data_IF_855519062774
#
_entry.id   IF_855519062774
#
_cell.length_a   1.000
_cell.length_b   1.000
_cell.length_c   1.000
_cell.angle_alpha   90.00
_cell.angle_beta   90.00
_cell.angle_gamma   90.00
#
_symmetry.space_group_name_H-M   'P 1'
#
loop_
_entity.id
_entity.type
_entity.pdbx_description
1 polymer ?
#
# COMPACT_ATOMS: atom_id res chain seq x y z
N UNK A 1 -7.48 -56.13 1.67
CA UNK A 1 -5.59 -56.32 2.01
C UNK A 1 -5.46 -55.34 1.48
N UNK A 2 -5.64 -53.56 1.92
CA UNK A 2 -4.69 -53.71 3.22
C UNK A 2 -4.73 -52.17 3.84
N UNK A 3 -5.60 -52.24 4.67
CA UNK A 3 -6.19 -50.82 5.47
C UNK A 3 -5.00 -51.03 6.18
N UNK A 4 -4.51 -49.63 6.82
CA UNK A 4 -3.84 -49.45 8.05
C UNK A 4 -4.54 -47.49 8.21
N UNK A 5 -4.34 -47.58 9.64
CA UNK A 5 -5.36 -47.12 10.54
C UNK A 5 -4.79 -45.72 11.19
N UNK A 6 -6.15 -44.86 11.41
CA UNK A 6 -6.09 -43.89 12.59
C UNK A 6 -5.33 -43.71 13.47
N UNK A 7 -4.63 -42.82 13.89
CA UNK A 7 -3.85 -42.59 15.34
C UNK A 7 -4.19 -40.92 15.66
N UNK A 8 -5.42 -40.41 15.67
CA UNK A 8 -5.48 -40.23 17.21
C UNK A 8 -4.05 -39.76 18.56
N UNK A 9 -4.31 -38.69 19.64
CA UNK A 9 -3.46 -38.37 19.67
C UNK A 9 -2.93 -37.15 19.52
N UNK A 10 -2.61 -35.53 20.12
CA UNK A 10 -2.89 -35.11 21.93
C UNK A 10 -3.20 -33.73 21.24
N UNK A 11 -4.15 -32.78 21.97
CA UNK A 11 -4.17 -32.08 22.20
C UNK A 11 -3.71 -31.71 23.63
N UNK A 12 -2.91 -30.76 24.37
CA UNK A 12 -2.70 -30.00 25.07
C UNK A 12 -3.22 -28.45 25.46
N UNK A 13 -4.09 -27.98 25.92
CA UNK A 13 -3.94 -26.60 26.53
C UNK A 13 -2.92 -26.43 27.66
N UNK A 14 -2.76 -25.16 27.55
CA UNK A 14 -1.65 -24.34 28.91
C UNK A 14 -1.82 -23.38 28.50
N UNK A 15 -2.69 -22.70 29.05
CA UNK A 15 -2.73 -21.65 30.68
C UNK A 15 -1.35 -21.24 30.51
N UNK A 16 -1.41 -19.99 30.09
CA UNK A 16 -0.44 -18.93 30.28
C UNK A 16 -1.03 -17.86 31.43
N UNK A 17 -1.38 -17.81 32.70
CA UNK A 17 -1.78 -16.92 33.82
C UNK A 17 -0.29 -15.95 33.71
N UNK A 18 0.18 -15.13 33.38
CA UNK A 18 1.07 -13.97 33.83
C UNK A 18 0.81 -12.89 34.13
N UNK A 19 -0.16 -12.46 35.62
CA UNK A 19 0.06 -11.41 36.58
C UNK A 19 0.14 -9.75 35.63
N UNK A 20 -0.70 -8.86 36.09
CA UNK A 20 -0.57 -8.00 36.81
C UNK A 20 0.10 -7.45 37.82
N UNK A 21 0.94 -6.20 37.60
CA UNK A 21 1.50 -5.56 38.65
C UNK A 21 1.18 -4.20 38.25
N UNK A 22 0.72 -3.06 38.51
CA UNK A 22 0.59 -1.96 39.04
C UNK A 22 1.68 -1.58 40.16
N UNK A 23 2.05 0.05 40.13
CA UNK A 23 2.13 0.68 41.14
C UNK A 23 3.23 0.67 42.15
N UNK A 24 4.44 1.78 41.83
CA UNK A 24 5.04 2.61 43.14
C UNK A 24 5.74 3.92 42.54
N UNK A 25 5.24 5.33 42.60
CA UNK A 25 5.85 6.60 42.44
C UNK A 25 6.05 6.52 43.31
N UNK A 26 7.32 7.41 43.89
CA UNK A 26 7.16 8.87 44.69
C UNK A 26 8.69 8.89 45.26
N UNK A 27 8.99 10.24 44.59
CA UNK A 27 9.72 11.19 45.36
C UNK A 27 11.21 11.49 45.32
N UNK A 28 12.08 12.41 45.21
CA UNK A 28 13.00 13.24 44.84
C UNK A 28 13.74 13.52 46.24
N UNK A 29 15.22 13.50 46.62
CA UNK A 29 15.88 14.16 47.60
C UNK A 29 17.45 14.44 47.05
N UNK A 30 17.91 15.16 46.72
CA UNK A 30 18.88 16.52 47.27
C UNK A 30 20.22 15.00 47.53
N UNK A 31 21.39 15.87 47.24
CA UNK A 31 22.63 15.94 48.43
C UNK A 31 23.82 16.41 47.17
N UNK A 32 24.16 17.94 47.52
CA UNK A 32 25.13 18.52 47.10
C UNK A 32 26.32 18.54 48.23
N UNK A 33 27.25 18.87 47.73
CA UNK A 33 27.81 19.21 49.51
C UNK A 33 29.16 20.45 48.82
N UNK A 34 29.78 21.07 49.34
CA UNK A 34 29.50 22.49 49.77
C UNK A 34 31.05 23.15 49.38
N UNK A 35 30.65 24.71 49.14
CA UNK A 35 31.68 25.89 49.48
C UNK A 35 32.14 25.86 50.86
N UNK A 36 33.49 26.25 51.05
CA UNK A 36 34.25 26.95 52.20
C UNK A 36 35.36 28.04 51.88
N UNK A 37 34.75 29.13 52.80
CA UNK A 37 35.46 30.25 52.83
C UNK A 37 35.99 29.76 54.42
N UNK A 38 37.45 30.48 54.26
CA UNK A 38 38.21 30.53 55.14
C UNK A 38 39.51 31.21 55.00
N UNK A 39 38.94 32.95 54.87
CA UNK A 39 40.27 33.64 55.70
C UNK A 39 40.39 33.52 57.01
N UNK A 40 41.42 34.24 57.81
CA UNK A 40 42.70 34.38 57.42
C UNK A 40 43.86 34.16 58.77
N UNK A 41 45.16 33.80 58.84
CA UNK A 41 46.18 34.21 59.90
C UNK A 41 47.64 34.34 59.45
N UNK A 42 47.57 35.55 60.09
CA UNK A 42 48.59 36.14 59.95
C UNK A 42 49.90 35.42 60.51
N UNK A 43 50.95 35.25 59.91
CA UNK A 43 52.62 35.73 60.24
C UNK A 43 53.53 36.23 59.94
N UNK A 44 53.69 37.45 60.15
CA UNK A 44 55.13 37.93 59.98
C UNK A 44 56.75 37.21 59.71
N UNK A 45 57.31 37.60 58.53
CA UNK A 45 58.29 37.54 58.52
C UNK A 45 59.16 38.11 57.87
N UNK A 46 59.90 39.02 57.52
CA UNK A 46 60.73 39.98 57.37
C UNK A 46 61.91 39.31 56.81
N UNK A 47 62.69 38.82 55.59
CA UNK A 47 64.23 39.74 55.41
C UNK A 47 64.44 38.96 53.74
N UNK A 48 65.10 40.28 53.17
CA UNK A 48 66.50 40.44 52.00
C UNK A 48 65.88 40.08 50.70
N UNK A 49 65.44 41.60 50.28
CA UNK A 49 65.57 41.41 48.55
C UNK A 49 66.87 41.16 47.96
N UNK A 50 67.36 40.28 46.90
CA UNK A 50 67.84 40.11 45.94
C UNK A 50 67.10 40.41 44.76
N UNK A 51 67.48 41.19 43.94
CA UNK A 51 67.03 41.45 42.41
C UNK A 51 66.97 40.54 41.71
N UNK A 52 65.61 40.07 40.97
CA UNK A 52 66.08 39.34 39.91
C UNK A 52 66.90 39.69 38.91
N UNK A 53 67.49 38.41 37.98
CA UNK A 53 68.02 38.81 36.57
C UNK A 53 67.11 39.34 36.05
N UNK A 54 67.91 40.11 34.57
CA UNK A 54 67.25 41.02 33.60
C UNK A 54 66.20 40.16 32.93
N UNK A 55 65.19 40.67 32.43
CA UNK A 55 64.38 39.58 31.30
C UNK A 55 65.19 39.45 30.18
N UNK A 56 65.96 38.21 29.80
CA UNK A 56 66.44 38.22 28.66
C UNK A 56 65.30 37.57 27.22
N UNK A 57 65.52 38.83 26.34
CA UNK A 57 64.44 39.23 25.12
C UNK A 57 64.43 37.70 24.47
N UNK A 58 65.15 36.49 24.79
CA UNK A 58 64.99 35.54 23.94
C UNK A 58 63.71 34.43 23.99
N UNK A 59 62.77 34.54 25.03
CA UNK A 59 61.53 34.08 25.58
C UNK A 59 60.60 33.71 24.99
N UNK A 60 60.34 35.33 24.22
CA UNK A 60 59.39 35.64 23.04
C UNK A 60 59.56 35.14 22.15
N UNK A 61 60.49 34.54 21.03
CA UNK A 61 60.30 33.39 20.17
C UNK A 61 60.16 32.16 19.87
N UNK A 62 60.09 31.78 21.50
CA UNK A 62 59.46 29.97 21.58
C UNK A 62 58.28 30.41 21.87
N UNK A 63 57.46 31.06 22.39
CA UNK A 63 55.91 31.50 22.72
C UNK A 63 55.65 31.54 20.58
N UNK A 64 56.10 32.40 20.02
CA UNK A 64 55.28 32.60 18.92
C UNK A 64 56.05 31.30 17.71
N UNK A 65 56.64 30.52 18.11
CA UNK A 65 56.68 29.37 17.42
C UNK A 65 56.02 28.18 17.68
N UNK A 66 55.96 28.37 19.09
CA UNK A 66 54.58 27.30 19.76
C UNK A 66 53.57 27.38 19.11
N UNK A 67 52.88 29.00 19.13
CA UNK A 67 51.80 29.31 18.73
C UNK A 67 51.62 29.00 17.49
N UNK A 68 52.34 29.29 16.44
CA UNK A 68 52.73 29.42 14.84
C UNK A 68 52.25 27.87 15.01
N UNK A 69 53.08 26.82 15.31
CA UNK A 69 53.05 25.47 15.12
C UNK A 69 51.61 24.93 15.54
N UNK A 70 51.00 24.99 16.38
CA UNK A 70 49.84 25.21 16.57
C UNK A 70 48.68 25.40 15.88
N UNK A 71 48.93 26.75 15.48
CA UNK A 71 48.04 27.05 13.99
C UNK A 71 48.20 26.37 13.02
N UNK A 72 48.90 26.02 12.10
CA UNK A 72 49.24 25.07 11.14
C UNK A 72 48.79 24.01 11.40
N UNK A 73 48.88 23.80 12.51
CA UNK A 73 48.38 22.13 13.24
C UNK A 73 46.89 21.79 13.20
N UNK A 74 46.40 22.89 13.64
CA UNK A 74 44.86 22.92 13.34
C UNK A 74 44.02 23.44 11.90
N UNK A 75 44.82 24.40 11.06
CA UNK A 75 44.30 24.44 9.84
C UNK A 75 44.69 23.25 9.23
N UNK A 76 45.74 22.61 9.60
CA UNK A 76 45.95 21.22 8.77
C UNK A 76 44.86 20.45 9.16
N UNK A 77 44.65 20.35 10.25
CA UNK A 77 43.56 19.52 10.45
C UNK A 77 42.40 19.66 10.32
N UNK A 78 42.22 20.92 10.16
CA UNK A 78 40.43 21.49 9.59
C UNK A 78 40.37 21.46 7.89
N UNK A 79 41.45 21.49 7.11
CA UNK A 79 41.42 21.43 5.78
C UNK A 79 41.57 19.59 5.49
N UNK A 80 41.79 18.85 6.71
CA UNK A 80 42.04 17.43 6.23
C UNK A 80 40.36 17.17 6.36
N UNK A 81 40.03 17.21 7.66
CA UNK A 81 38.48 16.77 8.07
C UNK A 81 37.32 17.68 6.92
N UNK A 82 37.71 19.17 6.34
CA UNK A 82 36.98 19.74 5.57
C UNK A 82 37.17 18.92 4.11
N UNK A 83 38.33 18.18 3.20
CA UNK A 83 38.38 17.42 2.39
C UNK A 83 37.63 15.87 2.58
N UNK A 84 37.58 15.37 3.76
CA UNK A 84 36.97 14.15 4.03
C UNK A 84 35.32 14.05 4.14
N UNK A 85 35.16 15.40 4.87
CA UNK A 85 33.42 15.69 4.80
C UNK A 85 33.23 16.42 3.25
N UNK A 86 33.91 16.54 2.18
CA UNK A 86 33.52 16.42 1.15
C UNK A 86 33.66 15.73 0.36
N UNK A 87 34.75 14.52 0.35
CA UNK A 87 34.34 13.39 -0.05
C UNK A 87 32.83 12.50 0.02
N UNK A 88 32.57 13.05 1.22
CA UNK A 88 31.07 12.31 2.03
C UNK A 88 30.10 13.03 1.39
N UNK A 89 30.17 14.05 0.79
CA UNK A 89 28.94 14.61 0.45
C UNK A 89 28.77 14.99 -1.40
N UNK A 90 28.11 13.27 -1.76
CA UNK A 90 28.25 13.17 -3.36
C UNK A 90 26.70 13.20 -3.30
N UNK A 91 26.24 13.00 -4.50
CA UNK A 91 24.96 12.39 -4.93
C UNK A 91 24.57 11.17 -4.61
N UNK A 92 25.45 9.64 -4.47
CA UNK A 92 25.09 9.09 -4.20
C UNK A 92 25.30 8.68 -3.08
N UNK A 93 25.90 9.44 -2.00
CA UNK A 93 26.01 9.51 -0.65
C UNK A 93 24.17 9.89 -0.22
N UNK A 94 24.08 10.81 -0.92
CA UNK A 94 22.02 10.84 -0.62
C UNK A 94 21.73 10.48 -0.67
N UNK A 95 21.15 9.78 -1.69
CA UNK A 95 20.75 8.54 -2.15
C UNK A 95 21.06 7.18 -0.92
N UNK A 96 22.28 6.88 -0.94
CA UNK A 96 22.65 5.63 -0.46
C UNK A 96 21.59 5.91 1.31
N UNK A 97 21.92 6.86 2.13
CA UNK A 97 21.50 7.85 3.14
C UNK A 97 19.99 7.32 3.01
N UNK A 98 19.06 7.83 2.14
CA UNK A 98 17.89 7.44 1.96
C UNK A 98 17.27 6.13 1.79
N UNK A 99 17.80 5.30 1.26
CA UNK A 99 17.72 4.06 0.80
C UNK A 99 18.21 3.08 2.08
N UNK A 100 19.06 3.50 2.66
CA UNK A 100 19.78 2.74 3.76
C UNK A 100 18.16 2.79 5.42
N UNK A 101 17.65 4.02 5.34
CA UNK A 101 16.76 4.73 6.05
C UNK A 101 15.58 3.38 5.64
N UNK A 102 15.28 3.45 4.81
CA UNK A 102 13.94 2.24 3.79
C UNK A 102 14.83 1.08 4.49
N UNK A 103 16.00 0.42 4.22
CA UNK A 103 16.17 -0.89 4.57
C UNK A 103 16.61 -1.24 5.74
N UNK A 104 16.52 -0.20 6.52
CA UNK A 104 16.12 -0.10 8.14
C UNK A 104 15.16 -0.53 8.47
N UNK A 105 13.58 0.15 7.74
CA UNK A 105 12.66 0.22 8.19
C UNK A 105 12.14 1.64 8.82
N UNK A 106 12.90 2.32 8.71
CA UNK A 106 12.85 3.97 9.10
C UNK A 106 12.18 4.58 8.22
N UNK A 107 10.92 4.29 7.91
CA UNK A 107 10.22 5.19 6.78
C UNK A 107 9.76 6.68 7.28
N UNK A 108 10.05 6.96 8.35
CA UNK A 108 8.88 8.01 9.06
C UNK A 108 11.02 8.84 8.25
N UNK A 109 11.64 8.34 8.92
CA UNK A 109 13.15 9.32 9.06
C UNK A 109 13.37 9.22 6.94
N UNK A 110 12.98 8.24 6.39
CA UNK A 110 13.41 8.21 5.10
C UNK A 110 12.37 9.61 4.53
N UNK A 111 11.33 9.55 4.42
CA UNK A 111 10.19 10.21 4.27
C UNK A 111 10.77 11.81 4.56
N UNK A 112 11.14 11.83 5.73
CA UNK A 112 11.29 13.43 6.25
C UNK A 112 12.68 13.94 5.15
N UNK A 113 13.68 13.22 4.30
CA UNK A 113 14.39 13.28 2.94
C UNK A 113 13.73 13.92 1.92
N UNK A 114 12.49 13.17 1.65
CA UNK A 114 12.20 13.50 0.20
C UNK A 114 10.80 13.61 0.37
N UNK A 115 10.42 14.68 -0.46
CA UNK A 115 8.83 15.02 -0.77
C UNK A 115 7.72 13.71 -1.27
N UNK A 116 7.13 13.18 -0.53
CA UNK A 116 6.50 11.99 -0.83
C UNK A 116 4.79 12.37 -1.45
N UNK A 117 3.78 11.96 -2.27
CA UNK A 117 3.12 11.93 -2.78
C UNK A 117 1.77 12.28 -1.37
N UNK A 118 1.56 12.55 -2.11
CA UNK A 118 0.29 12.76 -1.21
C UNK A 118 0.05 13.83 -0.06
N UNK A 119 1.31 14.22 0.37
CA UNK A 119 1.24 15.57 1.24
C UNK A 119 1.29 16.72 0.98
N UNK A 120 0.07 17.34 0.81
CA UNK A 120 -0.35 18.48 0.34
C UNK A 120 0.48 19.57 1.40
N UNK A 121 1.87 20.06 0.89
CA UNK A 121 2.90 21.20 1.42
C UNK A 121 1.98 22.10 1.00
N UNK A 122 0.99 22.92 2.36
CA UNK A 122 0.59 24.26 1.51
C UNK A 122 1.26 24.89 0.99
N UNK A 123 1.33 24.93 -0.25
CA UNK A 123 2.00 26.38 -1.12
C UNK A 123 1.90 27.21 -0.44
N UNK A 124 2.81 28.16 -0.41
CA UNK A 124 2.54 29.35 0.19
C UNK A 124 1.80 30.12 -1.07
N UNK A 125 0.67 30.26 -1.03
CA UNK A 125 -0.26 31.42 -1.56
C UNK A 125 -0.15 32.58 -1.37
N UNK A 126 1.23 33.32 -1.51
CA UNK A 126 1.73 34.74 -1.73
C UNK A 126 2.00 34.94 -2.72
N UNK A 127 1.76 34.58 -3.69
CA UNK A 127 1.50 35.62 -4.87
C UNK A 127 0.19 36.34 -5.33
N UNK A 128 0.40 37.45 -5.92
CA UNK A 128 -0.53 38.63 -5.51
C UNK A 128 -1.86 38.57 -6.56
N UNK A 129 -2.70 38.41 -5.36
CA UNK A 129 -4.74 38.71 -5.49
C UNK A 129 -4.29 39.97 -6.90
N UNK A 130 -4.44 39.37 -8.00
CA UNK A 130 -5.02 40.47 -9.24
C UNK A 130 -6.05 40.90 -9.01
N UNK A 131 -6.79 41.36 -8.22
CA UNK A 131 -8.19 42.29 -8.38
C UNK A 131 -7.55 43.33 -9.77
N UNK A 132 -8.31 42.87 -10.96
CA UNK A 132 -8.86 43.74 -11.94
C UNK A 132 -10.30 43.19 -12.21
N UNK A 133 -10.76 43.78 -11.87
CA UNK A 133 -12.49 43.76 -12.16
C UNK A 133 -12.91 44.45 -14.03
N UNK A 134 -13.08 43.50 -14.89
CA UNK A 134 -14.00 43.67 -15.92
C UNK A 134 -15.29 43.16 -15.99
N UNK A 135 -16.23 43.71 -16.38
CA UNK A 135 -17.70 43.62 -16.66
C UNK A 135 -18.02 43.01 -18.13
N UNK A 136 -18.52 42.35 -18.06
CA UNK A 136 -19.21 42.56 -19.64
C UNK A 136 -18.37 41.14 -20.73
N UNK A 137 -19.78 40.33 -20.95
CA UNK A 137 -19.95 39.17 -22.32
C UNK A 137 -19.38 37.88 -21.88
N UNK A 138 -20.59 37.14 -22.52
CA UNK A 138 -20.87 35.75 -22.80
C UNK A 138 -20.35 35.02 -21.85
N UNK A 139 -21.33 34.00 -21.37
CA UNK A 139 -20.60 32.82 -20.24
C UNK A 139 -20.51 31.68 -21.26
N UNK A 140 -18.85 31.58 -21.03
CA UNK A 140 -19.26 29.60 -21.74
C UNK A 140 -19.67 28.85 -20.96
N UNK A 141 -20.52 27.87 -21.32
CA UNK A 141 -20.84 27.05 -20.61
C UNK A 141 -19.57 26.31 -20.19
N UNK A 142 -19.30 26.58 -19.19
CA UNK A 142 -17.85 25.80 -18.29
C UNK A 142 -18.41 24.44 -18.53
N UNK A 143 -18.07 23.73 -19.36
CA UNK A 143 -18.00 21.68 -19.15
C UNK A 143 -17.18 22.06 -17.29
N UNK A 144 -17.78 21.60 -16.81
CA UNK A 144 -16.85 20.69 -15.61
C UNK A 144 -16.47 19.54 -15.82
N UNK A 145 -15.72 19.62 -16.43
CA UNK A 145 -14.44 18.44 -16.17
C UNK A 145 -14.69 17.78 -14.94
N UNK A 146 -15.33 16.64 -14.93
CA UNK A 146 -15.02 15.71 -13.57
C UNK A 146 -13.64 15.53 -13.51
N UNK A 147 -13.23 16.30 -12.23
CA UNK A 147 -12.24 16.39 -11.06
C UNK A 147 -11.92 15.04 -11.41
N UNK A 148 -10.46 14.97 -12.12
CA UNK A 148 -9.89 13.82 -11.59
C UNK A 148 -10.25 12.68 -10.51
N UNK A 149 -10.21 11.06 -10.24
CA UNK A 149 -10.85 10.99 -9.18
C UNK A 149 -9.60 11.06 -8.10
N UNK A 150 -10.14 11.32 -6.93
CA UNK A 150 -9.03 12.21 -5.60
C UNK A 150 -8.68 10.62 -5.85
N UNK A 151 -7.22 10.20 -6.08
CA UNK A 151 -6.26 9.32 -5.36
C UNK A 151 -6.20 10.08 -3.77
N UNK A 152 -6.60 9.01 -3.15
CA UNK A 152 -6.39 9.20 -1.57
C UNK A 152 -4.80 8.41 -1.41
N UNK A 153 -4.02 8.76 -1.46
CA UNK A 153 -3.13 8.21 -0.81
C UNK A 153 -2.89 8.45 1.12
N UNK A 154 -3.49 7.49 1.32
CA UNK A 154 -3.87 7.02 3.14
C UNK A 154 -2.53 7.73 3.38
N UNK A 155 -2.29 8.35 4.64
CA UNK A 155 -0.83 8.84 5.10
C UNK A 155 -0.44 7.51 6.40
N UNK A 156 -1.39 6.82 6.45
CA UNK A 156 -0.95 5.28 7.09
C UNK A 156 0.17 4.38 6.66
N UNK A 157 0.07 4.30 5.03
CA UNK A 157 0.29 3.82 4.61
C UNK A 157 1.92 4.40 3.94
N UNK A 158 2.21 5.17 5.15
CA UNK A 158 3.99 5.97 5.12
C UNK A 158 4.58 5.97 6.41
N UNK A 159 4.18 4.77 7.16
CA UNK A 159 4.43 4.96 8.69
C UNK A 159 5.03 3.44 8.52
N UNK A 160 6.25 3.26 9.61
CA UNK A 160 6.96 2.24 9.98
C UNK A 160 5.83 1.11 10.33
N UNK A 161 4.74 1.66 10.84
CA UNK A 161 3.68 0.29 11.38
C UNK A 161 3.42 -0.55 9.86
N UNK A 162 3.36 0.17 8.58
CA UNK A 162 3.02 0.07 7.74
C UNK A 162 4.10 -0.93 6.86
N UNK A 163 5.57 -0.50 7.14
CA UNK A 163 6.25 -0.98 6.71
C UNK A 163 7.07 -2.35 7.49
N UNK A 164 6.84 -2.53 8.58
CA UNK A 164 7.25 -3.31 9.33
C UNK A 164 6.41 -4.41 9.28
N UNK A 165 5.74 -5.04 8.42
CA UNK A 165 4.32 -5.71 8.07
C UNK A 165 4.71 -6.31 6.77
N UNK A 166 5.18 -5.38 5.98
CA UNK A 166 6.03 -5.91 4.39
C UNK A 166 7.33 -5.71 4.48
N UNK A 167 8.15 -6.92 4.48
CA UNK A 167 9.49 -7.27 4.27
C UNK A 167 10.01 -6.13 3.23
N UNK A 168 10.89 -5.46 3.49
CA UNK A 168 11.83 -3.92 3.27
C UNK A 168 12.16 -4.34 2.17
N UNK A 169 13.27 -3.66 0.96
CA UNK A 169 14.23 -3.57 0.72
C UNK A 169 15.10 -3.99 1.06
N UNK A 170 16.12 -4.89 -0.01
CA UNK A 170 17.69 -5.46 1.07
C UNK A 170 18.60 -5.21 -0.02
N UNK A 171 20.02 -5.37 0.27
CA UNK A 171 20.86 -5.66 -0.73
C UNK A 171 21.41 -4.45 -1.21
N UNK A 172 20.86 -3.00 -0.81
CA UNK A 172 21.16 -1.71 -1.82
C UNK A 172 22.68 -1.28 -2.17
N UNK A 173 22.60 -1.15 -3.18
CA UNK A 173 23.66 -0.22 -4.13
C UNK A 173 23.33 1.17 -4.56
N UNK A 174 24.15 1.77 -4.64
CA UNK A 174 24.25 3.26 -5.77
C UNK A 174 25.74 3.40 -6.23
N UNK A 175 24.94 3.76 -7.75
CA UNK A 175 25.72 4.56 -8.57
C UNK A 175 25.16 5.13 -9.26
N UNK A 176 26.27 6.14 -9.86
CA UNK A 176 25.85 7.45 -10.16
C UNK A 176 25.86 7.26 -11.97
N UNK A 177 24.80 7.92 -12.79
CA UNK A 177 24.55 7.50 -14.17
C UNK A 177 25.08 7.95 -14.86
N UNK A 178 25.57 9.36 -14.28
CA UNK A 178 26.94 9.81 -15.19
C UNK A 178 28.41 10.04 -14.34
N UNK A 179 28.85 9.36 -14.06
CA UNK A 179 30.06 9.39 -13.30
C UNK A 179 30.87 10.61 -13.14
N UNK A 180 31.02 11.50 -14.51
CA UNK A 180 31.90 12.72 -14.64
C UNK A 180 30.57 14.33 -14.81
N UNK A 181 29.95 13.85 -13.94
CA UNK A 181 29.00 14.99 -14.09
C UNK A 181 28.97 15.93 -12.64
N UNK A 182 29.49 17.44 -13.31
CA UNK A 182 29.87 18.41 -12.14
C UNK A 182 28.46 19.41 -12.32
N UNK A 183 27.74 18.31 -11.52
CA UNK A 183 26.31 19.36 -11.46
C UNK A 183 26.34 20.94 -10.94
N UNK A 184 25.60 21.99 -11.02
CA UNK A 184 25.89 23.51 -10.84
C UNK A 184 24.46 23.24 -9.88
N UNK A 185 24.43 24.36 -8.76
CA UNK A 185 23.47 24.18 -8.11
C UNK A 185 21.86 24.64 -8.47
N UNK A 186 21.11 23.93 -8.41
CA UNK A 186 19.65 24.21 -9.05
C UNK A 186 19.72 22.97 -10.14
N UNK A 187 20.94 21.88 -10.40
CA UNK A 187 20.91 20.95 -11.41
C UNK A 187 20.31 19.45 -10.84
N UNK A 188 20.40 19.04 -11.71
CA UNK A 188 19.60 17.42 -10.85
C UNK A 188 20.30 16.42 -11.52
N UNK A 189 20.72 15.49 -11.18
CA UNK A 189 21.43 13.99 -11.53
C UNK A 189 20.71 13.31 -11.13
N UNK A 190 20.99 12.00 -12.09
CA UNK A 190 20.75 10.42 -11.62
C UNK A 190 21.47 9.98 -10.94
N UNK A 191 21.00 9.05 -10.22
CA UNK A 191 21.49 7.85 -9.51
C UNK A 191 20.80 6.46 -9.37
N UNK A 192 21.65 5.67 -10.04
CA UNK A 192 21.44 4.30 -10.33
C UNK A 192 21.31 3.80 -9.03
N UNK A 193 20.01 2.98 -8.19
CA UNK A 193 19.90 2.37 -7.53
C UNK A 193 19.31 0.75 -7.41
N UNK A 194 20.05 -0.12 -7.07
CA UNK A 194 20.21 -1.91 -7.64
C UNK A 194 19.80 -2.27 -5.72
N UNK A 195 18.76 -3.06 -5.85
CA UNK A 195 18.36 -3.36 -4.26
C UNK A 195 17.63 -5.20 -4.69
N UNK A 196 17.16 -5.29 -3.63
CA UNK A 196 15.85 -6.60 -4.20
C UNK A 196 15.08 -6.57 -3.14
N UNK A 197 13.75 -6.48 -3.90
CA UNK A 197 12.58 -6.89 -2.89
C UNK A 197 12.11 -8.39 -3.23
N UNK A 198 11.44 -8.71 -2.28
CA UNK A 198 10.90 -10.16 -2.34
C UNK A 198 11.69 -11.16 -3.30
N UNK A 199 13.05 -11.11 -2.98
CA UNK A 199 14.10 -11.64 -3.10
C UNK A 199 14.60 -11.79 -4.93
N UNK A 200 13.86 -10.52 -5.28
CA UNK A 200 13.49 -10.10 -6.63
C UNK A 200 14.84 -8.94 -7.04
N UNK A 201 15.54 -9.19 -7.97
CA UNK A 201 16.16 -7.64 -8.40
C UNK A 201 15.59 -6.80 -9.09
N UNK A 202 15.69 -5.60 -8.51
CA UNK A 202 15.01 -4.66 -8.77
C UNK A 202 15.95 -3.41 -9.10
N UNK A 203 15.74 -2.57 -10.25
CA UNK A 203 16.66 -1.24 -10.76
C UNK A 203 15.89 -0.23 -11.08
N UNK A 204 16.22 1.18 -10.63
CA UNK A 204 15.67 2.42 -10.42
C UNK A 204 16.56 3.38 -10.70
N UNK A 205 16.51 4.64 -11.42
CA UNK A 205 16.78 5.84 -11.14
C UNK A 205 16.07 6.82 -10.01
N UNK A 206 17.37 7.33 -9.39
CA UNK A 206 16.38 8.59 -8.49
C UNK A 206 17.85 9.82 -8.94
N UNK A 207 16.24 11.09 -8.86
CA UNK A 207 16.95 12.32 -9.29
C UNK A 207 17.18 12.95 -7.98
N UNK A 208 18.43 13.64 -8.13
CA UNK A 208 19.28 14.15 -6.98
C UNK A 208 19.42 15.64 -7.54
N UNK A 209 18.91 16.05 -6.54
CA UNK A 209 18.71 18.05 -6.99
C UNK A 209 20.60 18.39 -6.15
N UNK A 210 20.92 19.08 -6.83
CA UNK A 210 22.43 20.08 -6.30
C UNK A 210 21.91 21.50 -5.34
N UNK A 211 21.84 21.37 -3.85
CA UNK A 211 21.91 22.36 -3.24
C UNK A 211 22.74 23.40 -3.14
N UNK A 212 22.56 24.54 -2.37
CA UNK A 212 23.39 25.81 -2.39
C UNK A 212 24.09 24.89 -1.19
N UNK A 213 25.84 25.04 -1.24
CA UNK A 213 26.33 24.42 -0.36
C UNK A 213 26.33 25.17 0.77
N UNK A 214 25.83 24.41 1.75
CA UNK A 214 25.94 24.53 3.31
C UNK A 214 26.68 25.65 4.39
N UNK A 215 27.97 24.80 3.80
CA UNK A 215 29.50 25.88 4.01
C UNK A 215 30.13 25.66 2.95
N UNK A 216 30.87 27.21 3.13
CA UNK A 216 32.06 27.39 1.79
C UNK A 216 32.51 26.08 1.28
N UNK A 217 32.21 25.57 -0.01
CA UNK A 217 32.72 24.56 -0.68
C UNK A 217 32.53 23.41 -0.51
N UNK A 218 31.58 23.14 0.54
CA UNK A 218 30.71 21.77 0.91
C UNK A 218 29.73 21.47 0.16
N UNK A 219 29.63 20.88 -0.84
CA UNK A 219 28.38 20.65 -1.45
C UNK A 219 27.14 20.12 -0.87
N UNK A 220 25.85 20.40 -0.97
CA UNK A 220 24.68 19.71 -0.67
C UNK A 220 23.66 19.27 -1.51
N UNK A 221 23.33 17.76 -1.44
CA UNK A 221 23.03 16.98 -2.45
C UNK A 221 20.80 16.98 -1.80
N UNK A 222 20.17 16.39 -2.27
CA UNK A 222 18.25 16.39 -2.09
C UNK A 222 17.65 15.30 -2.72
N UNK A 223 17.64 14.23 -2.43
CA UNK A 223 16.84 13.31 -3.33
C UNK A 223 15.32 13.90 -3.60
N UNK A 224 14.85 13.98 -4.45
CA UNK A 224 14.15 14.78 -5.34
C UNK A 224 12.22 13.01 -5.48
N UNK A 225 13.03 12.37 -5.52
CA UNK A 225 12.26 11.39 -6.10
C UNK A 225 12.14 10.22 -4.74
N UNK A 226 10.90 10.11 -4.60
CA UNK A 226 10.73 8.82 -3.82
C UNK A 226 10.14 7.58 -4.05
N UNK A 227 11.14 6.42 -4.04
CA UNK A 227 11.34 4.77 -4.04
C UNK A 227 9.71 4.44 -3.69
N UNK A 228 8.84 5.18 -2.48
CA UNK A 228 7.62 4.26 -2.26
C UNK A 228 6.47 5.24 -3.59
N UNK A 229 6.13 4.47 -4.58
CA UNK A 229 4.85 4.91 -5.68
C UNK A 229 4.14 4.58 -5.15
N UNK A 230 2.49 4.90 -6.04
CA UNK A 230 1.33 4.49 -5.73
C UNK A 230 1.07 3.34 -6.64
N UNK A 231 0.40 2.28 -6.13
CA UNK A 231 -0.25 0.95 -7.57
C UNK A 231 -1.47 1.47 -6.79
N UNK A 232 -2.11 0.92 -7.92
CA UNK A 232 -3.84 0.43 -7.46
C UNK A 232 -4.37 -0.56 -8.00
N UNK A 233 -4.78 -1.46 -7.10
CA UNK A 233 -5.46 -2.14 -8.08
C UNK A 233 -7.02 -2.23 -8.19
N UNK A 234 -7.11 -1.85 -9.68
CA UNK A 234 -8.64 -1.77 -10.64
C UNK A 234 -9.61 -3.02 -10.37
N UNK A 235 -10.65 -3.26 -10.28
CA UNK A 235 -11.92 -4.25 -10.32
C UNK A 235 -13.15 -3.79 -10.74
N UNK A 236 -14.00 -4.34 -11.48
CA UNK A 236 -15.06 -3.50 -12.28
C UNK A 236 -15.86 -3.09 -10.75
N UNK A 237 -15.93 -4.10 -10.12
CA UNK A 237 -17.18 -3.65 -8.71
C UNK A 237 -15.89 -3.89 -7.06
N UNK A 238 -15.37 -2.87 -6.43
CA UNK A 238 -14.42 -3.25 -5.60
C UNK A 238 -15.07 -4.06 -4.01
N UNK A 239 -16.43 -3.95 -4.09
CA UNK A 239 -17.48 -4.94 -3.30
C UNK A 239 -17.31 -6.72 -3.59
N UNK A 240 -16.83 -6.92 -4.77
CA UNK A 240 -16.63 -8.09 -4.78
C UNK A 240 -16.16 -9.16 -4.27
N UNK A 241 -14.64 -8.72 -3.13
CA UNK A 241 -13.97 -9.53 -3.02
C UNK A 241 -12.71 -8.64 -2.47
N UNK A 242 -11.37 -9.14 -1.72
CA UNK A 242 -10.20 -8.88 -1.53
C UNK A 242 -9.32 -9.07 -2.54
N UNK A 243 -8.55 -7.44 -2.76
CA UNK A 243 -7.05 -8.09 -3.42
C UNK A 243 -5.79 -8.54 -2.66
N UNK A 244 -5.10 -9.08 -3.44
CA UNK A 244 -3.31 -9.61 -2.70
C UNK A 244 -2.79 -9.08 -4.07
N UNK A 245 -1.68 -8.23 -2.83
CA UNK A 245 -0.54 -8.33 -3.74
C UNK A 245 1.09 -8.97 -3.01
N UNK A 246 1.06 -9.82 -3.86
CA UNK A 246 2.19 -10.87 -2.51
C UNK A 246 1.86 -11.16 -1.93
N UNK A 247 1.19 -12.01 -1.67
CA UNK A 247 -0.28 -12.33 -0.73
C UNK A 247 -0.65 -11.28 0.61
N UNK A 248 -0.30 -9.96 0.21
CA UNK A 248 -0.52 -9.27 1.21
C UNK A 248 -1.81 -8.99 0.67
N UNK A 249 -2.87 -8.55 1.64
CA UNK A 249 -4.11 -8.22 1.63
C UNK A 249 -3.98 -6.73 1.21
N UNK A 250 -4.60 -6.39 -0.29
CA UNK A 250 -5.04 -4.82 -0.67
C UNK A 250 -6.10 -4.00 -0.49
N UNK A 251 -6.68 -3.02 -0.52
CA UNK A 251 -7.98 -2.65 -0.83
C UNK A 251 -7.87 -2.68 -2.80
N UNK A 252 -8.93 -2.76 -3.17
CA UNK A 252 -9.18 -2.99 -4.72
C UNK A 252 -10.32 -1.17 -4.88
N UNK A 253 -9.84 -1.11 -5.82
CA UNK A 253 -10.36 -0.03 -6.54
C UNK A 253 -11.63 -0.34 -7.68
N UNK A 254 -12.49 0.69 -7.70
CA UNK A 254 -13.12 0.38 -8.83
C UNK A 254 -12.57 1.66 -9.90
N UNK A 255 -12.42 0.74 -10.99
CA UNK A 255 -12.12 1.77 -12.97
C UNK A 255 -12.27 3.25 -12.19
N UNK A 256 -10.86 3.44 -13.26
CA UNK A 256 -11.46 5.18 -13.25
C UNK A 256 -12.51 5.69 -14.01
N UNK A 257 -13.42 6.67 -13.89
CA UNK A 257 -14.21 7.09 -14.27
C UNK A 257 -15.94 6.52 -13.19
N UNK A 258 -15.89 5.71 -12.73
CA UNK A 258 -16.78 5.38 -11.76
C UNK A 258 -17.17 6.82 -10.60
N UNK A 259 -16.35 8.00 -10.37
CA UNK A 259 -16.74 9.24 -9.68
C UNK A 259 -16.24 8.26 -8.13
N UNK A 260 -16.09 6.88 -7.93
CA UNK A 260 -15.50 6.58 -6.44
C UNK A 260 -13.79 7.09 -6.77
N UNK A 261 -13.88 6.95 -4.75
CA UNK A 261 -12.40 7.46 -4.71
C UNK A 261 -11.58 6.12 -4.68
N UNK A 262 -10.50 6.20 -5.16
CA UNK A 262 -9.44 5.39 -5.38
C UNK A 262 -8.47 4.94 -4.55
N UNK A 263 -8.33 3.91 -3.85
CA UNK A 263 -7.19 3.51 -2.66
C UNK A 263 -5.62 3.21 -3.39
N UNK A 264 -4.59 3.59 -2.70
CA UNK A 264 -3.65 3.39 -3.57
C UNK A 264 -2.60 2.57 -2.30
N UNK A 265 -2.13 1.41 -2.74
CA UNK A 265 -1.31 0.96 -1.64
C UNK A 265 0.25 1.54 -2.55
N UNK A 266 1.48 2.12 -1.46
CA UNK A 266 2.59 2.17 -1.53
C UNK A 266 3.54 1.14 -1.87
N UNK A 267 4.41 1.10 -2.99
CA UNK A 267 5.10 -0.28 -3.60
C UNK A 267 6.35 0.48 -3.71
N UNK A 268 7.18 -0.13 -4.00
CA UNK A 268 8.96 0.11 -4.44
C UNK A 268 8.63 -0.31 -5.76
N UNK A 269 9.60 0.51 -7.41
CA UNK A 269 9.35 -0.15 -8.23
C UNK A 269 10.13 -1.66 -8.07
N UNK A 270 9.45 -2.40 -9.08
CA UNK A 270 9.64 -3.84 -9.20
C UNK A 270 7.98 -4.65 -9.99
N UNK A 271 8.43 -6.24 -9.66
CA UNK A 271 7.11 -6.75 -10.29
C UNK A 271 6.40 -7.69 -9.15
N UNK A 272 5.18 -7.53 -8.75
CA UNK A 272 4.57 -8.20 -7.94
C UNK A 272 3.35 -8.99 -8.82
N UNK A 273 3.06 -10.27 -8.49
CA UNK A 273 1.83 -10.95 -8.87
C UNK A 273 0.80 -10.21 -7.79
N UNK A 274 -0.38 -10.33 -8.46
CA UNK A 274 -1.64 -9.45 -8.10
C UNK A 274 -2.90 -10.41 -8.23
N UNK A 275 -3.05 -10.99 -6.75
CA UNK A 275 -4.06 -12.37 -7.47
C UNK A 275 -5.63 -11.62 -6.20
N UNK A 276 -6.76 -12.42 -6.78
CA UNK A 276 -7.86 -11.51 -6.09
C UNK A 276 -8.67 -12.61 -5.29
N UNK A 277 -8.80 -12.38 -3.87
CA UNK A 277 -9.38 -13.24 -2.51
C UNK A 277 -10.79 -13.19 -3.24
N UNK A 278 -11.38 -14.02 -4.05
CA UNK A 278 -12.37 -14.42 -4.81
C UNK A 278 -13.64 -14.95 -4.30
N UNK A 279 -13.48 -15.56 -2.80
CA UNK A 279 -14.18 -16.34 -1.77
C UNK A 279 -14.25 -17.53 -2.60
N UNK A 280 -15.70 -18.07 -2.35
CA UNK A 280 -15.94 -19.14 -2.83
C UNK A 280 -16.71 -19.04 -3.81
N UNK A 281 -17.29 -18.39 -4.83
CA UNK A 281 -17.94 -17.90 -6.03
C UNK A 281 -17.58 -17.05 -6.84
N UNK A 282 -16.47 -16.33 -6.73
CA UNK A 282 -15.69 -15.63 -7.27
C UNK A 282 -14.12 -15.73 -7.84
N UNK A 283 -13.64 -15.82 -8.75
CA UNK A 283 -12.25 -15.78 -9.03
C UNK A 283 -11.84 -15.24 -9.95
N UNK A 284 -10.47 -14.76 -10.44
CA UNK A 284 -9.55 -14.14 -11.14
C UNK A 284 -8.43 -14.25 -11.61
N UNK A 285 -7.86 -14.59 -13.02
CA UNK A 285 -6.35 -14.69 -13.13
C UNK A 285 -5.41 -13.95 -12.34
N UNK A 286 -4.43 -14.75 -11.99
CA UNK A 286 -3.01 -13.80 -11.23
C UNK A 286 -2.74 -12.87 -12.49
N UNK A 287 -2.21 -11.90 -11.97
CA UNK A 287 -1.67 -10.65 -13.46
C UNK A 287 -0.27 -10.28 -12.75
N UNK A 288 0.22 -9.73 -13.03
CA UNK A 288 1.53 -9.40 -12.85
C UNK A 288 1.87 -7.95 -12.69
N UNK A 289 1.93 -7.03 -11.77
CA UNK A 289 1.91 -5.78 -12.01
C UNK A 289 3.39 -5.29 -11.79
N UNK A 290 3.51 -4.35 -12.61
CA UNK A 290 5.15 -3.90 -13.21
C UNK A 290 4.98 -2.36 -12.19
N UNK A 291 5.46 -2.27 -11.05
CA UNK A 291 5.64 -0.62 -10.70
C UNK A 291 6.96 -0.35 -11.14
N UNK A 292 6.81 0.81 -12.15
CA UNK A 292 8.02 1.25 -12.58
C UNK A 292 8.65 3.02 -11.78
N UNK A 293 9.72 2.82 -11.77
CA UNK A 293 10.64 3.72 -11.48
C UNK A 293 10.28 5.08 -11.40
N UNK A 294 10.74 6.26 -11.21
CA UNK A 294 10.22 7.52 -11.47
C UNK A 294 11.03 7.70 -12.31
N UNK A 295 10.43 8.40 -13.64
CA UNK A 295 10.95 8.29 -14.89
C UNK A 295 11.54 9.90 -14.72
N UNK A 296 12.63 10.14 -15.44
CA UNK A 296 13.19 11.44 -15.91
C UNK A 296 12.75 12.63 -16.35
N UNK A 297 11.75 11.78 -17.71
CA UNK A 297 11.21 12.93 -18.38
C UNK A 297 9.69 13.55 -18.52
N UNK A 298 8.96 13.17 -17.24
CA UNK A 298 7.92 13.64 -16.72
C UNK A 298 8.25 15.16 -15.97
N UNK A 299 7.20 15.99 -16.02
CA UNK A 299 7.01 17.20 -15.26
C UNK A 299 6.70 16.88 -13.77
N UNK A 300 7.21 17.56 -12.72
CA UNK A 300 6.91 17.80 -11.71
C UNK A 300 5.98 16.89 -11.37
N UNK A 301 4.75 17.38 -12.15
CA UNK A 301 2.85 17.39 -11.88
C UNK A 301 2.54 15.85 -12.27
N UNK A 302 3.02 15.21 -12.81
CA UNK A 302 2.86 14.06 -12.67
C UNK A 302 3.60 12.92 -12.68
N UNK A 303 2.84 12.16 -12.10
CA UNK A 303 3.61 11.12 -11.04
C UNK A 303 2.66 9.98 -11.33
N UNK A 304 3.40 9.22 -11.86
CA UNK A 304 3.18 7.32 -12.28
C UNK A 304 2.60 6.99 -10.98
N UNK A 305 1.10 6.55 -11.32
CA UNK A 305 0.44 5.59 -10.71
C UNK A 305 0.50 4.84 -11.34
N UNK A 306 1.02 3.04 -10.75
CA UNK A 306 0.72 1.57 -11.24
C UNK A 306 -0.53 1.15 -11.43
N UNK A 307 -0.81 0.68 -12.53
CA UNK A 307 -1.96 -0.07 -11.78
C UNK A 307 -1.95 -1.67 -12.46
N UNK A 308 -3.03 -2.34 -11.81
CA UNK A 308 -3.65 -3.90 -12.03
C UNK A 308 -4.85 -3.89 -12.80
N UNK A 309 -5.64 -4.68 -13.65
CA UNK A 309 -6.72 -4.50 -13.54
C UNK A 309 -7.07 -6.44 -13.26
N UNK A 310 -8.04 -6.70 -12.42
CA UNK A 310 -8.16 -8.12 -12.29
C UNK A 310 -9.72 -7.97 -12.58
N UNK A 311 -9.86 -9.10 -13.37
CA UNK A 311 -10.51 -9.27 -14.44
C UNK A 311 -11.79 -10.82 -13.73
N UNK A 312 -12.33 -10.12 -12.75
CA UNK A 312 -13.53 -11.14 -11.90
C UNK A 312 -14.41 -11.68 -12.47
N UNK A 313 -14.50 -13.23 -12.25
CA UNK A 313 -15.63 -13.73 -13.27
C UNK A 313 -16.03 -14.62 -11.66
N UNK A 314 -17.52 -15.58 -12.45
CA UNK A 314 -18.08 -16.65 -11.46
C UNK A 314 -17.12 -17.49 -11.83
N UNK A 315 -16.77 -18.50 -10.41
CA UNK A 315 -15.49 -19.15 -10.75
C UNK A 315 -16.66 -20.82 -10.46
N UNK A 316 -16.12 -21.85 -11.33
CA UNK A 316 -16.52 -23.53 -11.32
C UNK A 316 -17.58 -23.40 -10.21
N UNK A 317 -16.86 -23.33 -8.68
CA UNK A 317 -17.89 -23.71 -7.45
C UNK A 317 -18.96 -22.54 -7.49
N UNK A 318 -19.76 -21.73 -8.04
CA UNK A 318 -20.39 -21.02 -8.61
C UNK A 318 -21.77 -21.89 -9.34
N UNK A 319 -20.72 -22.23 -10.44
CA UNK A 319 -22.04 -22.78 -11.21
C UNK A 319 -22.13 -24.14 -10.54
N UNK A 320 -22.01 -24.93 -9.58
CA UNK A 320 -21.72 -26.38 -8.82
C UNK A 320 -23.01 -25.78 -8.04
N UNK A 321 -22.69 -24.48 -7.45
CA UNK A 321 -23.93 -24.16 -6.05
C UNK A 321 -25.17 -24.18 -7.08
N UNK A 322 -24.88 -23.07 -7.78
CA UNK A 322 -26.59 -22.81 -8.85
C UNK A 322 -27.09 -24.06 -9.48
N UNK A 323 -26.58 -24.99 -9.70
CA UNK A 323 -27.17 -26.37 -10.56
C UNK A 323 -27.80 -27.27 -9.20
N UNK A 324 -27.24 -27.07 -8.04
CA UNK A 324 -27.29 -27.19 -6.66
C UNK A 324 -28.99 -26.80 -6.58
N UNK A 325 -29.12 -25.63 -5.98
CA UNK A 325 -29.92 -25.01 -6.12
C UNK A 325 -31.16 -25.17 -7.35
N UNK A 326 -31.20 -25.05 -8.23
CA UNK A 326 -31.68 -25.17 -9.62
C UNK A 326 -32.69 -26.56 -9.02
N UNK A 327 -31.85 -27.74 -9.19
CA UNK A 327 -32.22 -28.74 -8.95
C UNK A 327 -33.27 -28.93 -7.14
N UNK A 328 -32.93 -28.35 -6.46
CA UNK A 328 -33.42 -28.34 -5.17
C UNK A 328 -35.01 -27.75 -5.24
N UNK A 329 -34.76 -26.33 -5.99
CA UNK A 329 -36.10 -26.01 -6.57
C UNK A 329 -36.69 -26.58 -7.55
N UNK A 330 -36.64 -27.63 -8.50
CA UNK A 330 -37.47 -28.41 -9.31
C UNK A 330 -38.14 -29.09 -8.44
N UNK A 331 -36.92 -29.67 -7.16
CA UNK A 331 -37.63 -31.41 -6.33
C UNK A 331 -38.63 -30.42 -5.35
N UNK A 332 -38.52 -29.07 -5.23
CA UNK A 332 -39.81 -28.77 -4.27
C UNK A 332 -41.12 -28.67 -5.05
N UNK A 333 -40.84 -28.01 -6.27
CA UNK A 333 -41.82 -27.89 -7.53
C UNK A 333 -42.49 -28.74 -7.24
N UNK A 334 -42.00 -30.35 -7.70
CA UNK A 334 -42.77 -31.39 -7.89
C UNK A 334 -43.37 -32.33 -6.89
N UNK A 335 -42.79 -31.68 -5.04
CA UNK A 335 -43.35 -32.21 -4.41
C UNK A 335 -44.28 -30.98 -3.20
N UNK A 336 -44.81 -30.34 -4.53
CA UNK A 336 -45.67 -28.98 -3.78
C UNK A 336 -45.10 -28.58 -2.78
N UNK A 337 -43.69 -28.42 -2.43
CA UNK A 337 -43.35 -27.77 -1.32
C UNK A 337 -41.95 -26.66 -1.30
N UNK A 338 -42.70 -26.06 -2.47
CA UNK A 338 -41.65 -25.06 -3.16
C UNK A 338 -41.75 -24.09 -2.23
N UNK A 339 -40.67 -22.37 -1.54
CA UNK A 339 -41.25 -21.74 -0.64
C UNK A 339 -42.23 -20.26 -2.26
N UNK A 340 -42.03 -20.53 -3.27
CA UNK A 340 -42.52 -19.97 -4.17
C UNK A 340 -43.12 -21.05 -5.02
N UNK A 341 -44.36 -21.28 -5.00
CA UNK A 341 -44.82 -22.36 -5.77
C UNK A 341 -45.39 -21.57 -6.93
N UNK A 342 -45.87 -20.51 -6.94
CA UNK A 342 -46.26 -19.63 -7.87
C UNK A 342 -44.79 -19.12 -9.21
N UNK A 343 -43.85 -19.57 -8.83
CA UNK A 343 -42.33 -19.30 -9.87
C UNK A 343 -42.16 -20.87 -10.50
N UNK A 344 -43.03 -21.54 -9.63
CA UNK A 344 -42.72 -23.10 -10.51
C UNK A 344 -43.38 -22.92 -11.89
N UNK A 345 -42.69 -23.63 -12.82
CA UNK A 345 -42.77 -24.15 -14.70
C UNK A 345 -44.24 -24.29 -14.32
N UNK A 346 -44.85 -24.06 -14.98
CA UNK A 346 -46.61 -24.05 -15.92
C UNK A 346 -46.35 -25.62 -15.47
N UNK A 347 -45.75 -26.29 -16.25
CA UNK A 347 -45.68 -28.43 -15.91
C UNK A 347 -46.01 -28.82 -14.81
N UNK A 348 -45.08 -28.01 -13.98
CA UNK A 348 -44.70 -28.54 -12.23
C UNK A 348 -46.48 -28.58 -11.88
N UNK A 349 -47.09 -27.25 -11.99
CA UNK A 349 -48.95 -26.78 -11.31
C UNK A 349 -49.62 -27.50 -12.19
N UNK A 350 -49.52 -28.48 -13.34
CA UNK A 350 -50.65 -29.32 -13.71
C UNK A 350 -50.37 -30.63 -12.55
N UNK A 351 -49.10 -30.93 -12.35
CA UNK A 351 -48.87 -32.37 -11.35
C UNK A 351 -49.93 -32.42 -10.39
N UNK A 352 -49.89 -30.60 -9.29
CA UNK A 352 -50.44 -31.08 -8.12
C UNK A 352 -51.78 -30.95 -8.36
N UNK A 353 -52.64 -31.16 -9.91
CA UNK A 353 -53.95 -31.74 -10.01
C UNK A 353 -54.58 -33.46 -10.21
N UNK A 354 -52.60 -34.06 -9.91
CA UNK A 354 -53.29 -35.53 -10.02
C UNK A 354 -52.53 -36.27 -11.23
N UNK A 355 -51.29 -35.47 -11.78
CA UNK A 355 -50.51 -36.53 -12.50
C UNK A 355 -49.29 -37.03 -11.88
N UNK A 356 -48.49 -37.50 -12.49
CA UNK A 356 -47.33 -37.83 -12.16
C UNK A 356 -46.12 -36.80 -12.11
N UNK A 357 -45.11 -37.04 -11.16
CA UNK A 357 -44.05 -36.26 -11.07
C UNK A 357 -43.52 -36.07 -12.04
N UNK A 358 -43.17 -34.72 -13.17
CA UNK A 358 -41.59 -34.70 -14.33
C UNK A 358 -40.52 -35.48 -13.56
N UNK A 359 -40.49 -36.32 -14.79
CA UNK A 359 -38.95 -36.49 -14.36
C UNK A 359 -37.59 -36.11 -15.38
N UNK A 360 -36.47 -36.70 -15.07
CA UNK A 360 -35.54 -35.22 -15.51
C UNK A 360 -34.66 -36.26 -16.04
N UNK A 361 -34.00 -36.01 -17.34
CA UNK A 361 -33.58 -36.67 -18.54
C UNK A 361 -31.58 -36.55 -18.21
N UNK A 362 -31.50 -35.36 -17.98
CA UNK A 362 -30.37 -34.41 -18.27
C UNK A 362 -29.36 -33.93 -17.16
N UNK A 363 -28.42 -33.57 -17.07
CA UNK A 363 -27.65 -32.46 -16.07
C UNK A 363 -28.31 -30.77 -17.21
N UNK A 364 -28.20 -29.69 -16.21
CA UNK A 364 -28.44 -28.84 -16.24
C UNK A 364 -27.47 -27.69 -17.18
N UNK A 365 -27.31 -27.70 -18.26
CA UNK A 365 -26.70 -26.63 -19.03
C UNK A 365 -26.36 -25.45 -18.81
N UNK A 366 -25.27 -24.86 -18.25
CA UNK A 366 -25.03 -23.11 -18.11
C UNK A 366 -25.68 -22.64 -19.38
N UNK A 367 -26.45 -21.70 -19.70
CA UNK A 367 -26.51 -20.66 -21.19
C UNK A 367 -26.27 -19.41 -20.38
N UNK A 368 -25.58 -18.87 -19.11
CA UNK A 368 -24.96 -17.63 -18.84
C UNK A 368 -24.54 -17.77 -17.49
N UNK A 369 -23.16 -17.16 -17.05
CA UNK A 369 -23.03 -16.97 -15.66
C UNK A 369 -22.22 -16.07 -15.85
N UNK A 370 -22.95 -14.74 -14.96
CA UNK A 370 -22.39 -13.18 -14.85
C UNK A 370 -22.79 -12.79 -13.44
N UNK A 371 -21.79 -11.54 -13.17
CA UNK A 371 -21.80 -10.32 -12.38
C UNK A 371 -22.54 -9.50 -12.81
N UNK A 372 -23.72 -9.15 -12.01
CA UNK A 372 -24.36 -7.80 -11.87
C UNK A 372 -24.68 -7.06 -10.07
N UNK A 373 -24.23 -6.12 -10.45
CA UNK A 373 -24.83 -5.42 -8.95
C UNK A 373 -26.55 -4.86 -9.12
N UNK A 374 -27.01 -5.38 -7.84
CA UNK A 374 -28.69 -5.28 -7.60
C UNK A 374 -28.40 -4.11 -6.80
N UNK A 375 -29.43 -3.11 -7.17
CA UNK A 375 -29.73 -1.67 -5.74
C UNK A 375 -30.66 -2.52 -5.18
N UNK A 376 -30.17 -2.62 -3.74
CA UNK A 376 -31.14 -2.72 -2.51
C UNK A 376 -31.53 -1.51 -1.03
N UNK A 377 -32.34 -1.35 -0.48
CA UNK A 377 -32.49 -0.26 0.59
C UNK A 377 -31.21 -0.61 1.46
N UNK A 378 -30.24 -1.35 1.37
CA UNK A 378 -28.87 -1.61 2.03
C UNK A 378 -28.02 -0.82 0.90
N UNK A 379 -27.63 -0.58 0.00
CA UNK A 379 -26.42 -0.36 -1.08
C UNK A 379 -26.75 -1.28 -2.07
N UNK A 380 -25.72 -1.09 -2.84
CA UNK A 380 -25.77 -1.76 -4.46
C UNK A 380 -24.87 -3.38 -4.05
N UNK A 381 -25.71 -4.36 -3.97
CA UNK A 381 -24.56 -5.63 -3.61
C UNK A 381 -24.37 -6.21 -4.88
N UNK A 382 -23.26 -7.18 -5.24
CA UNK A 382 -23.25 -7.79 -6.03
C UNK A 382 -23.61 -9.22 -6.17
N UNK A 383 -23.98 -9.72 -7.11
CA UNK A 383 -24.63 -11.12 -7.14
C UNK A 383 -24.00 -11.79 -8.30
N UNK A 384 -23.93 -13.14 -8.50
CA UNK A 384 -23.73 -14.29 -9.24
C UNK A 384 -25.20 -14.40 -9.66
N UNK A 385 -25.54 -14.04 -11.01
CA UNK A 385 -26.65 -14.61 -11.94
C UNK A 385 -26.55 -15.87 -12.53
N UNK A 386 -26.78 -17.08 -12.40
CA UNK A 386 -26.92 -18.61 -13.60
C UNK A 386 -28.13 -18.32 -13.92
N UNK A 387 -28.13 -18.28 -15.51
CA UNK A 387 -28.89 -18.85 -16.05
C UNK A 387 -29.13 -20.54 -16.82
N UNK A 388 -29.39 -21.35 -16.20
CA UNK A 388 -28.92 -22.91 -16.56
C UNK A 388 -30.76 -22.87 -17.58
N UNK A 389 -30.55 -24.09 -18.14
CA UNK A 389 -31.65 -24.90 -18.91
C UNK A 389 -31.75 -26.44 -18.84
N UNK A 390 -32.34 -27.12 -18.57
CA UNK A 390 -32.75 -28.58 -18.61
C UNK A 390 -34.02 -28.54 -18.87
N UNK A 391 -34.20 -29.59 -20.06
CA UNK A 391 -35.33 -30.68 -20.33
C UNK A 391 -35.99 -31.13 -19.36
N UNK A 392 -37.10 -31.14 -19.26
CA UNK A 392 -38.03 -31.77 -18.62
C UNK A 392 -39.29 -33.01 -18.85
N UNK A 393 -39.34 -34.04 -18.39
CA UNK A 393 -40.36 -34.94 -19.21
C UNK A 393 -41.64 -34.57 -18.26
N UNK A 394 -43.04 -34.19 -18.83
CA UNK A 394 -43.61 -34.66 -18.24
C UNK A 394 -44.94 -35.24 -18.65
N UNK A 395 -45.35 -36.01 -18.50
CA UNK A 395 -46.33 -37.04 -18.43
C UNK A 395 -47.83 -36.69 -18.18
N UNK A 396 -48.79 -36.39 -19.06
CA UNK A 396 -49.85 -35.79 -18.58
C UNK A 396 -51.02 -36.95 -19.36
N UNK A 397 -51.89 -36.62 -18.77
CA UNK A 397 -53.03 -37.49 -19.76
C UNK A 397 -53.42 -37.86 -21.36
N UNK A 398 -52.58 -36.81 -21.84
CA UNK A 398 -52.71 -36.73 -23.56
C UNK A 398 -51.55 -37.75 -24.13
N UNK A 399 -50.71 -37.76 -22.84
CA UNK A 399 -49.13 -38.76 -23.70
C UNK A 399 -47.90 -37.50 -22.39
N UNK A 400 -47.29 -38.83 -23.20
CA UNK A 400 -45.05 -37.77 -22.59
C UNK A 400 -44.79 -36.72 -23.44
N UNK A 401 -44.74 -35.80 -22.98
CA UNK A 401 -44.20 -34.80 -24.10
C UNK A 401 -42.61 -33.85 -22.91
N UNK A 402 -41.52 -33.53 -24.24
CA UNK A 402 -40.31 -33.12 -23.35
C UNK A 402 -40.37 -31.45 -23.48
N UNK A 403 -39.89 -30.79 -22.02
CA UNK A 403 -40.33 -29.54 -22.10
C UNK A 403 -39.31 -29.00 -21.63
N UNK A 404 -38.53 -27.62 -22.02
CA UNK A 404 -37.72 -27.25 -21.60
C UNK A 404 -38.04 -26.17 -20.86
N UNK A 405 -37.27 -26.38 -19.50
CA UNK A 405 -37.21 -25.52 -18.67
C UNK A 405 -36.04 -24.28 -18.25
N UNK A 406 -35.76 -23.22 -18.46
CA UNK A 406 -34.92 -21.94 -18.05
C UNK A 406 -35.58 -21.30 -16.46
N UNK A 407 -34.40 -21.89 -15.53
CA UNK A 407 -33.85 -21.08 -14.71
C UNK A 407 -33.03 -20.30 -14.84
N UNK A 408 -33.57 -19.11 -13.85
CA UNK A 408 -32.38 -17.99 -13.33
C UNK A 408 -32.30 -18.41 -11.86
N UNK A 409 -30.81 -18.56 -11.44
CA UNK A 409 -30.21 -18.49 -9.61
C UNK A 409 -29.66 -17.65 -10.02
N UNK A 410 -29.82 -16.62 -8.68
CA UNK A 410 -28.99 -15.32 -8.39
C UNK A 410 -28.43 -16.17 -6.73
N UNK A 411 -27.15 -16.18 -6.69
CA UNK A 411 -26.02 -16.10 -5.69
C UNK A 411 -25.45 -14.91 -5.16
N UNK A 412 -25.72 -15.15 -3.78
CA UNK A 412 -24.57 -14.05 -3.13
C UNK A 412 -23.36 -14.35 -3.17
N UNK A 413 -22.65 -13.47 -3.47
CA UNK A 413 -20.41 -14.05 -3.17
C UNK A 413 -20.05 -14.36 -2.40
N UNK A 414 -20.69 -13.59 -1.10
CA UNK A 414 -19.93 -14.45 0.16
C UNK A 414 -20.45 -14.59 1.02
N UNK A 415 -21.96 -15.18 1.06
CA UNK A 415 -22.58 -16.09 1.61
C UNK A 415 -22.86 -17.19 1.17
N UNK A 416 -21.96 -18.27 2.17
CA UNK A 416 -21.54 -19.77 1.53
C UNK A 416 -23.19 -20.33 2.48
N UNK A 417 -23.74 -19.70 3.03
CA UNK A 417 -25.25 -20.04 3.53
C UNK A 417 -26.43 -19.26 3.42
N UNK A 418 -26.28 -18.01 2.62
CA UNK A 418 -27.80 -17.70 2.37
C UNK A 418 -28.38 -18.18 1.45
N UNK A 419 -29.86 -18.40 1.38
CA UNK A 419 -30.53 -19.12 0.53
C UNK A 419 -30.85 -18.58 -0.76
N UNK A 420 -30.05 -19.36 -1.79
CA UNK A 420 -30.15 -18.84 -3.67
C UNK A 420 -31.71 -18.21 -3.82
N UNK A 421 -31.73 -17.50 -4.45
CA UNK A 421 -33.05 -16.79 -5.34
C UNK A 421 -33.16 -17.54 -6.83
N UNK A 422 -33.99 -18.44 -6.71
CA UNK A 422 -34.42 -19.31 -7.60
C UNK A 422 -35.42 -18.91 -7.98
N UNK A 423 -35.93 -18.64 -9.63
CA UNK A 423 -37.08 -18.72 -10.24
C UNK A 423 -37.17 -19.07 -11.72
N UNK A 424 -37.96 -19.31 -12.31
CA UNK A 424 -38.11 -20.11 -13.52
C UNK A 424 -38.50 -18.56 -14.54
N UNK A 425 -37.52 -18.44 -15.35
CA UNK A 425 -37.41 -17.38 -16.28
C UNK A 425 -37.80 -17.59 -17.46
N UNK A 426 -38.76 -16.50 -17.83
CA UNK A 426 -40.05 -16.79 -19.22
C UNK A 426 -39.33 -16.51 -20.04
N UNK A 427 -39.21 -17.77 -20.97
CA UNK A 427 -38.40 -17.89 -22.31
C UNK A 427 -38.95 -17.07 -23.63
N UNK A 428 -38.55 -15.88 -23.91
CA UNK A 428 -39.37 -14.87 -24.75
C UNK A 428 -38.64 -15.79 -26.17
N UNK A 429 -39.28 -16.64 -26.42
CA UNK A 429 -38.94 -17.52 -27.73
C UNK A 429 -39.21 -16.50 -28.56
#
# INVERSE_FOLDING_TARGET
MTQRPTDEFSDPSAEDDGDVRPRRGTDPSAAGPPAWDGEPADVESDDDPTPPPPPGRRRRRTFLAGAAGLVVLTLGTGALLHAQERERRTPEAAVLEYVQLVEAGDVEAATDLVPVPGTSTPADATGPTSDAASPGGDRPVTVEVPSPPELLVTPELLTDAFYATHPGLTDASVELVDPDADPAVGDVVEVRVSYEVQERPATTALRVERLADTFPALPSYRVVDSLALPAVVDVLDFRLGQARIADVPVAASSSVGSGETQVATMLYPGEYPVAFDGGAHLESDEVTMRVAGPTGARGADARPVSRAFLQVQPSFAALERAQQEANAFLTACADGSAPRIAECPESFLVVTDGGEPPSFTDAFTAVDLSIYATQSAAGRAPLVQASLEKTVVVTDPDGTREEPVRLVVNLQPDDGEAPADVYAGIVLG
#
